data_IF_084428920256
#
_entry.id   IF_084428920256
#
_cell.length_a   1.000
_cell.length_b   1.000
_cell.length_c   1.000
_cell.angle_alpha   90.00
_cell.angle_beta   90.00
_cell.angle_gamma   90.00
#
_symmetry.space_group_name_H-M   'P 1'
#
loop_
_entity.id
_entity.type
_entity.pdbx_description
1 polymer ?
#
# COMPACT_ATOMS: atom_id res chain seq x y z
N UNK A 1 9.98 -4.57 6.57
CA UNK A 1 11.13 -3.87 6.92
C UNK A 1 11.50 -3.76 4.72
N UNK A 2 11.89 -2.44 4.85
CA UNK A 2 12.37 -2.50 3.24
C UNK A 2 13.45 -3.36 3.07
N UNK A 3 13.84 -3.78 1.90
CA UNK A 3 15.14 -4.57 1.38
C UNK A 3 15.36 -3.31 0.93
N UNK A 4 16.52 -3.04 1.58
CA UNK A 4 17.73 -1.48 1.52
C UNK A 4 18.73 -2.10 0.33
N UNK A 5 19.16 -1.65 -0.44
CA UNK A 5 20.85 -1.69 -0.74
C UNK A 5 21.47 -1.14 0.15
N UNK A 6 21.75 -1.64 1.34
CA UNK A 6 22.46 -0.68 1.85
C UNK A 6 24.30 -1.02 1.81
N UNK A 7 24.45 -1.88 0.37
CA UNK A 7 25.83 -2.10 0.11
C UNK A 7 25.98 -2.39 -1.48
N UNK A 8 27.07 -2.55 -2.17
CA UNK A 8 26.99 -2.13 -3.54
C UNK A 8 27.24 -3.57 -3.84
N UNK A 9 26.31 -3.83 -4.98
CA UNK A 9 26.59 -5.83 -5.57
C UNK A 9 28.05 -5.64 -6.36
N UNK A 10 28.64 -4.44 -6.80
CA UNK A 10 29.69 -4.97 -7.68
C UNK A 10 30.98 -4.88 -6.34
N UNK A 11 31.10 -3.84 -5.70
CA UNK A 11 32.24 -3.69 -4.94
C UNK A 11 32.41 -3.70 -3.26
N UNK A 12 31.13 -4.45 -2.73
CA UNK A 12 30.45 -4.56 -1.61
C UNK A 12 30.81 -3.06 -1.13
N UNK A 13 31.39 -1.88 -0.51
CA UNK A 13 31.20 -0.76 -0.15
C UNK A 13 29.94 -0.48 0.35
N UNK A 14 29.72 0.72 1.35
CA UNK A 14 28.79 0.41 2.16
C UNK A 14 28.11 1.61 0.98
N UNK A 15 27.09 1.08 0.36
CA UNK A 15 26.10 2.34 -0.23
C UNK A 15 25.48 3.19 0.93
N UNK A 16 25.86 4.47 1.36
CA UNK A 16 24.63 5.24 2.22
C UNK A 16 23.31 5.62 1.09
N UNK A 17 22.64 6.82 1.47
CA UNK A 17 21.71 7.01 1.03
C UNK A 17 21.85 7.85 -0.55
N UNK A 18 23.17 8.15 -1.24
CA UNK A 18 23.75 7.86 -2.32
C UNK A 18 23.34 6.64 -3.41
N UNK A 19 22.82 7.18 -4.60
CA UNK A 19 22.26 6.56 -5.70
C UNK A 19 23.35 5.86 -6.50
N UNK A 20 24.55 6.70 -6.24
CA UNK A 20 25.64 6.23 -6.88
C UNK A 20 27.05 5.84 -5.56
N UNK A 21 27.62 4.54 -6.41
CA UNK A 21 28.89 4.09 -5.06
C UNK A 21 30.02 5.14 -5.13
N UNK A 22 29.85 5.59 -4.32
CA UNK A 22 31.17 6.65 -3.72
C UNK A 22 32.71 5.66 -4.04
N UNK A 23 33.05 4.27 -4.13
CA UNK A 23 34.03 3.69 -4.52
C UNK A 23 33.96 3.33 -5.67
N UNK A 24 33.31 2.79 -6.21
CA UNK A 24 33.51 2.43 -7.63
C UNK A 24 32.56 3.04 -8.64
N UNK A 25 31.84 4.49 -8.78
CA UNK A 25 30.90 5.04 -9.15
C UNK A 25 29.94 3.71 -9.84
N UNK A 26 29.73 2.96 -9.45
CA UNK A 26 28.45 2.42 -10.46
C UNK A 26 27.18 2.85 -9.35
N UNK A 27 26.12 3.18 -10.92
CA UNK A 27 25.00 3.98 -10.51
C UNK A 27 23.98 2.52 -9.84
N UNK A 28 22.94 3.49 -9.08
CA UNK A 28 21.71 2.22 -8.79
C UNK A 28 20.99 2.94 -8.88
N UNK A 29 20.59 4.33 -8.96
CA UNK A 29 19.19 4.90 -9.10
C UNK A 29 18.16 4.64 -9.74
N UNK A 30 18.38 3.78 -11.17
CA UNK A 30 17.40 3.03 -11.58
C UNK A 30 16.64 1.64 -10.50
N UNK A 31 17.48 1.31 -9.59
CA UNK A 31 17.48 -0.01 -9.12
C UNK A 31 16.42 0.71 -7.59
N UNK A 32 16.87 1.78 -7.41
CA UNK A 32 15.98 2.59 -6.16
C UNK A 32 14.83 3.05 -6.79
N UNK A 33 14.82 3.51 -7.91
CA UNK A 33 13.71 3.79 -8.28
C UNK A 33 12.51 2.63 -8.97
N UNK A 34 13.14 1.60 -9.20
CA UNK A 34 12.19 0.60 -9.30
C UNK A 34 11.79 -0.01 -7.96
N UNK A 35 12.15 -0.16 -6.87
CA UNK A 35 12.02 -0.66 -5.18
C UNK A 35 10.78 0.50 -4.78
N UNK A 36 11.04 1.86 -4.92
CA UNK A 36 10.00 2.79 -4.57
C UNK A 36 9.17 2.68 -5.18
N UNK A 37 8.71 2.50 -6.72
CA UNK A 37 7.75 2.15 -7.66
C UNK A 37 7.22 1.05 -7.02
N UNK A 38 7.65 0.05 -7.22
CA UNK A 38 7.39 -1.28 -6.35
C UNK A 38 6.71 -1.22 -5.06
N UNK A 39 6.78 -0.75 -4.31
CA UNK A 39 6.49 0.13 -2.78
C UNK A 39 4.83 0.51 -3.01
N UNK A 40 5.08 1.64 -4.12
CA UNK A 40 4.32 2.37 -4.34
C UNK A 40 2.81 1.68 -5.09
N UNK A 41 2.73 0.41 -5.83
CA UNK A 41 1.95 -0.14 -5.90
C UNK A 41 1.14 -1.59 -5.23
N UNK A 42 2.55 -1.82 -4.80
CA UNK A 42 2.27 -2.66 -3.65
C UNK A 42 0.91 -2.12 -2.18
N UNK A 43 1.21 -0.79 -2.34
CA UNK A 43 0.13 0.19 -1.73
C UNK A 43 -1.14 0.10 -2.25
N UNK A 44 -0.78 0.59 -3.61
CA UNK A 44 -2.37 0.82 -4.52
C UNK A 44 -3.22 -0.87 -4.50
N UNK A 45 -2.41 -1.60 -4.32
CA UNK A 45 -2.90 -3.37 -4.01
C UNK A 45 -3.61 -3.28 -3.15
N UNK A 46 -2.76 -3.07 -2.21
CA UNK A 46 -3.51 -3.19 -1.04
C UNK A 46 -4.65 -2.20 -0.61
N UNK A 47 -5.09 -1.02 -0.77
CA UNK A 47 -6.06 0.04 -0.81
C UNK A 47 -7.18 -0.78 -2.21
N UNK A 48 -6.63 -1.31 -3.20
CA UNK A 48 -7.56 -2.40 -3.80
C UNK A 48 -8.13 -3.50 -3.23
N UNK A 49 -7.84 -4.30 -2.44
CA UNK A 49 -7.65 -5.22 -1.49
C UNK A 49 -9.05 -4.59 -0.77
N UNK A 50 -9.05 -3.63 0.08
CA UNK A 50 -9.76 -2.98 0.99
C UNK A 50 -10.92 -2.59 0.22
N UNK A 51 -11.46 -1.86 -1.10
CA UNK A 51 -12.68 -2.03 -1.52
C UNK A 51 -13.26 -3.02 -2.14
N UNK A 52 -12.68 -4.08 -2.29
CA UNK A 52 -12.92 -5.42 -2.57
C UNK A 52 -12.64 -5.45 -4.25
N UNK A 53 -11.95 -4.95 -4.52
CA UNK A 53 -11.29 -4.91 -6.17
C UNK A 53 -10.18 -5.74 -6.55
N UNK A 54 -10.56 -7.38 -6.24
CA UNK A 54 -9.22 -8.19 -6.16
C UNK A 54 -8.63 -8.05 -7.62
N UNK A 55 -9.55 -7.51 -9.07
CA UNK A 55 -8.65 -7.81 -10.35
C UNK A 55 -7.68 -6.65 -10.65
N UNK A 56 -8.20 -5.35 -9.67
CA UNK A 56 -6.94 -4.39 -9.70
C UNK A 56 -5.76 -4.96 -8.46
N UNK A 57 -6.24 -5.38 -7.73
CA UNK A 57 -5.39 -5.47 -6.75
C UNK A 57 -4.31 -6.77 -7.31
N UNK A 58 -4.65 -7.97 -8.19
CA UNK A 58 -3.89 -8.62 -8.58
C UNK A 58 -2.73 -8.09 -9.44
N UNK A 59 -3.62 -7.22 -10.66
CA UNK A 59 -3.17 -6.21 -11.59
C UNK A 59 -1.92 -5.38 -10.87
N UNK A 60 -1.77 -4.95 -10.00
CA UNK A 60 -0.47 -3.91 -9.04
C UNK A 60 0.06 -4.80 -8.44
N UNK A 61 -0.09 -5.75 -7.81
CA UNK A 61 0.61 -6.91 -7.53
C UNK A 61 1.62 -7.77 -7.96
N UNK A 62 1.31 -8.02 -9.64
CA UNK A 62 1.93 -8.61 -10.70
C UNK A 62 2.53 -7.68 -10.81
N UNK A 63 2.57 -6.36 -11.18
CA UNK A 63 3.19 -5.13 -11.36
C UNK A 63 4.74 -5.05 -10.66
N UNK A 64 4.04 -4.99 -9.07
CA UNK A 64 5.06 -4.64 -8.20
C UNK A 64 5.97 -5.76 -8.27
N UNK A 65 5.38 -7.29 -8.00
CA UNK A 65 6.24 -7.99 -8.64
C UNK A 65 7.59 -8.04 -9.92
N UNK A 66 7.24 -7.30 -10.89
CA UNK A 66 7.99 -7.41 -12.19
C UNK A 66 8.67 -6.47 -11.85
N UNK A 67 8.92 -5.33 -10.97
CA UNK A 67 9.86 -4.48 -10.54
C UNK A 67 10.23 -4.99 -9.02
N UNK A 68 10.26 -5.68 -8.29
CA UNK A 68 10.83 -6.07 -6.97
C UNK A 68 10.20 -7.62 -6.53
N UNK A 69 10.88 -8.87 -6.39
CA UNK A 69 10.19 -9.72 -5.78
C UNK A 69 9.96 -9.48 -4.13
N UNK A 70 9.49 -8.87 -3.65
CA UNK A 70 8.95 -8.57 -2.16
C UNK A 70 8.35 -9.91 -1.74
N UNK A 71 8.75 -10.00 -0.38
CA UNK A 71 7.85 -11.39 0.29
C UNK A 71 6.52 -11.10 0.41
N UNK A 72 6.11 -9.79 0.67
CA UNK A 72 4.74 -9.49 0.95
C UNK A 72 3.70 -9.61 -0.24
N UNK A 73 4.17 -9.57 -1.60
CA UNK A 73 3.75 -8.89 -2.90
C UNK A 73 3.36 -10.55 -3.30
N UNK A 74 4.12 -11.54 -2.97
CA UNK A 74 4.08 -12.47 -2.67
C UNK A 74 2.92 -13.68 -2.54
N UNK A 75 3.06 -13.05 -0.89
CA UNK A 75 1.81 -14.02 0.18
C UNK A 75 0.81 -13.35 -0.38
N UNK A 76 0.45 -11.66 -0.82
CA UNK A 76 -1.02 -11.22 -1.03
C UNK A 76 -0.73 -11.70 -2.74
N UNK A 77 -0.68 -12.17 -4.07
CA UNK A 77 -0.04 -12.88 -4.49
C UNK A 77 -0.68 -13.78 -4.66
N UNK A 78 -0.25 -14.70 -3.78
CA UNK A 78 -0.83 -16.04 -3.43
C UNK A 78 -1.93 -16.60 -2.93
N UNK A 79 -2.50 -15.38 -1.98
CA UNK A 79 -3.62 -15.38 -1.12
C UNK A 79 -4.91 -14.65 -2.20
N UNK A 80 -4.53 -14.07 -3.22
CA UNK A 80 -5.20 -14.01 -4.40
C UNK A 80 -6.03 -14.61 -5.37
N UNK A 81 -4.62 -15.60 -5.47
CA UNK A 81 -4.77 -17.10 -6.76
C UNK A 81 -5.86 -18.08 -5.81
N UNK A 82 -5.44 -18.18 -4.07
CA UNK A 82 -6.46 -19.41 -3.69
C UNK A 82 -8.18 -19.09 -3.02
N UNK A 83 -7.82 -17.60 -3.34
CA UNK A 83 -9.59 -17.60 -3.61
C UNK A 83 -10.52 -17.94 -4.80
N UNK A 84 -9.66 -18.36 -5.40
CA UNK A 84 -10.40 -18.83 -7.04
C UNK A 84 -10.96 -20.64 -6.21
N UNK A 85 -10.81 -20.80 -5.08
CA UNK A 85 -11.35 -22.25 -4.98
C UNK A 85 -12.58 -22.29 -4.06
N UNK A 86 -12.95 -21.25 -3.39
CA UNK A 86 -14.05 -20.96 -2.14
C UNK A 86 -15.34 -20.64 -2.65
N UNK A 87 -15.33 -20.53 -3.94
CA UNK A 87 -17.00 -20.53 -4.75
C UNK A 87 -17.98 -21.38 -4.75
N UNK A 88 -17.61 -22.17 -3.14
CA UNK A 88 -18.51 -23.78 -3.20
C UNK A 88 -18.91 -23.48 -1.75
N UNK A 89 -18.32 -22.24 -0.61
CA UNK A 89 -18.88 -22.49 1.19
C UNK A 89 -19.37 -20.96 0.93
N UNK A 90 -20.83 -21.04 1.09
CA UNK A 90 -21.48 -19.66 1.89
C UNK A 90 -21.09 -19.95 3.55
N UNK A 91 -20.09 -19.07 3.67
CA UNK A 91 -18.95 -18.47 4.58
C UNK A 91 -18.49 -17.83 4.96
N UNK A 92 -19.78 -16.66 5.38
CA UNK A 92 -19.58 -15.74 6.02
C UNK A 92 -18.06 -15.31 6.75
N UNK A 93 -16.90 -14.98 6.09
CA UNK A 93 -15.68 -14.49 6.60
C UNK A 93 -16.58 -12.80 6.71
N UNK A 94 -17.10 -13.09 8.31
CA UNK A 94 -17.10 -11.44 9.07
C UNK A 94 -15.45 -11.39 9.43
N UNK A 95 -14.71 -10.08 8.50
CA UNK A 95 -14.38 -9.14 9.14
C UNK A 95 -15.13 -8.65 10.97
N UNK A 96 -14.21 -8.52 11.44
CA UNK A 96 -14.62 -7.98 12.87
C UNK A 96 -14.80 -6.86 12.68
N UNK A 97 -15.94 -6.19 11.90
CA UNK A 97 -16.68 -5.05 12.05
C UNK A 97 -16.48 -4.62 13.74
N UNK A 98 -15.83 -3.46 14.08
CA UNK A 98 -15.93 -3.40 15.34
C UNK A 98 -17.38 -2.74 15.54
N UNK A 99 -17.93 -3.56 17.01
CA UNK A 99 -18.96 -3.50 17.17
C UNK A 99 -18.86 -2.05 18.49
N UNK A 100 -19.32 -1.32 17.56
CA UNK A 100 -19.45 0.25 18.35
C UNK A 100 -21.55 0.09 18.54
N UNK A 101 -21.91 -0.49 19.40
CA UNK A 101 -22.76 -0.79 20.07
C UNK A 101 -23.21 0.58 20.61
N UNK A 102 -23.84 1.65 20.13
CA UNK A 102 -24.30 2.65 20.29
C UNK A 102 -25.70 2.68 20.62
N UNK A 103 -26.54 1.84 21.34
CA UNK A 103 -28.12 2.27 21.60
C UNK A 103 -28.26 3.20 22.37
N UNK A 104 -29.08 3.82 21.90
CA UNK A 104 -29.60 5.23 22.58
C UNK A 104 -30.51 5.56 21.71
N UNK A 105 -31.84 5.37 22.13
CA UNK A 105 -33.44 6.14 21.19
C UNK A 105 -33.22 7.55 20.82
N UNK A 106 -34.26 7.44 20.36
CA UNK A 106 -34.87 8.67 19.52
C UNK A 106 -35.54 9.63 20.19
N UNK A 107 -35.49 10.89 20.05
CA UNK A 107 -35.48 12.11 20.36
C UNK A 107 -34.81 13.61 20.21
N UNK A 108 -35.33 14.49 19.72
CA UNK A 108 -34.95 15.86 19.32
C UNK A 108 -34.20 16.19 18.04
N UNK A 109 -34.77 16.63 17.22
CA UNK A 109 -34.60 17.36 15.77
C UNK A 109 -33.78 18.59 16.76
N UNK A 110 -32.30 19.02 16.05
CA UNK A 110 -32.00 20.22 16.25
C UNK A 110 -31.13 20.60 14.93
N UNK A 111 -31.64 21.55 13.96
CA UNK A 111 -30.86 22.25 12.64
C UNK A 111 -29.52 23.08 13.00
N UNK A 112 -28.93 23.47 12.26
CA UNK A 112 -27.78 23.94 12.28
C UNK A 112 -26.47 23.87 11.95
N UNK A 113 -25.91 23.91 11.41
CA UNK A 113 -26.18 25.13 10.58
C UNK A 113 -24.70 24.57 8.96
N UNK A 114 -25.79 24.56 8.02
CA UNK A 114 -23.95 24.53 6.60
C UNK A 114 -23.76 25.43 6.37
N UNK A 115 -22.47 25.94 6.61
CA UNK A 115 -21.85 26.98 5.85
C UNK A 115 -20.33 26.49 6.00
N UNK A 116 -19.62 25.98 4.41
CA UNK A 116 -18.33 26.11 4.38
C UNK A 116 -19.18 27.13 2.96
N UNK A 117 -17.98 27.86 2.16
CA UNK A 117 -16.61 27.88 2.17
C UNK A 117 -16.12 29.51 2.59
N UNK A 118 -14.49 29.62 2.25
CA UNK A 118 -13.87 31.05 1.62
C UNK A 118 -12.80 31.81 2.72
N UNK A 119 -11.63 32.10 2.45
CA UNK A 119 -10.78 32.85 2.45
C UNK A 119 -10.79 34.27 3.47
N UNK A 120 -9.60 33.82 4.25
CA UNK A 120 -8.57 34.93 4.66
C UNK A 120 -7.27 34.66 4.77
N UNK A 121 -6.55 35.38 3.82
CA UNK A 121 -5.01 35.59 3.42
C UNK A 121 -5.15 36.60 4.86
N UNK A 122 -3.76 36.52 5.69
CA UNK A 122 -3.13 37.63 5.74
C UNK A 122 -1.81 37.59 6.73
N UNK A 123 -1.17 38.56 6.37
CA UNK A 123 0.19 38.00 6.48
C UNK A 123 1.17 38.38 8.06
N UNK A 124 2.18 38.68 8.35
CA UNK A 124 3.32 39.33 9.24
C UNK A 124 4.74 39.44 8.64
#
# INVERSE_FOLDING_TARGET
MPETLDRCQACRGRLADNSICPRCGCDFSLARQAIEQAEGRLQHALRALAVGDRELARSQVDASLAMHRQRLAQAIKEFLDSGYMESGHAGHTSWPQGDLQAEGGPDGIRQGDCLNPVSAVQPT
#
